data_IF_980247911013
#
_entry.id   IF_980247911013
#
_cell.length_a   1.000
_cell.length_b   1.000
_cell.length_c   1.000
_cell.angle_alpha   90.00
_cell.angle_beta   90.00
_cell.angle_gamma   90.00
#
_symmetry.space_group_name_H-M   'P 1'
#
loop_
_entity.id
_entity.type
_entity.pdbx_description
1 polymer ?
#
# COMPACT_ATOMS: atom_id res chain seq x y z
N UNK A 1 4.11 13.37 -16.95
CA UNK A 1 3.95 12.09 -15.67
C UNK A 1 2.45 12.28 -14.48
N UNK A 2 2.01 11.67 -14.14
CA UNK A 2 0.70 12.14 -13.53
C UNK A 2 1.51 10.96 -11.78
N UNK A 3 1.79 11.38 -10.98
CA UNK A 3 2.09 10.35 -9.73
C UNK A 3 1.52 11.15 -8.59
N UNK A 4 0.38 11.78 -8.47
CA UNK A 4 -0.41 12.01 -7.35
C UNK A 4 -0.85 10.95 -6.36
N UNK A 5 -1.13 9.59 -7.55
CA UNK A 5 -1.15 8.19 -6.26
C UNK A 5 -0.42 7.62 -5.36
N UNK A 6 1.13 8.19 -5.56
CA UNK A 6 2.31 7.89 -4.40
C UNK A 6 2.24 8.89 -4.22
N UNK A 7 2.41 10.20 -3.93
CA UNK A 7 2.19 11.34 -3.06
C UNK A 7 1.61 10.69 -1.22
N UNK A 8 2.17 10.62 -0.10
CA UNK A 8 1.61 10.78 1.24
C UNK A 8 0.59 11.31 1.62
N UNK A 9 0.54 12.80 1.01
CA UNK A 9 -0.25 13.34 1.01
C UNK A 9 -0.30 15.01 -0.15
N UNK A 10 -1.35 15.30 -0.64
CA UNK A 10 -1.87 15.93 -1.60
C UNK A 10 -1.29 16.94 -1.53
N UNK A 11 -0.51 17.10 -1.21
CA UNK A 11 0.51 19.03 -1.19
C UNK A 11 1.69 19.11 -1.87
N UNK A 12 1.97 20.28 -2.30
CA UNK A 12 3.04 20.38 -2.75
C UNK A 12 4.46 19.72 -2.14
N UNK A 13 4.30 20.14 -0.38
CA UNK A 13 5.73 19.36 -0.03
C UNK A 13 5.72 17.69 -0.18
N UNK A 14 4.49 17.30 -0.21
CA UNK A 14 4.16 15.90 -0.30
C UNK A 14 5.03 15.30 -1.83
N UNK A 15 4.59 16.48 -3.00
CA UNK A 15 5.57 16.73 -4.63
C UNK A 15 6.61 16.35 -4.09
N UNK A 16 7.40 17.53 -3.20
CA UNK A 16 8.40 17.82 -2.95
C UNK A 16 9.80 16.38 -2.37
N UNK A 17 9.15 15.73 -1.27
CA UNK A 17 9.20 14.57 -0.90
C UNK A 17 9.46 13.71 -1.74
N UNK A 18 8.31 13.32 -2.69
CA UNK A 18 8.23 12.42 -3.71
C UNK A 18 9.73 12.50 -4.66
N UNK A 19 9.62 14.09 -5.01
CA UNK A 19 10.76 14.39 -5.84
C UNK A 19 12.16 14.16 -5.21
N UNK A 20 12.26 14.40 -4.18
CA UNK A 20 14.03 13.91 -3.04
C UNK A 20 13.90 12.30 -3.15
N UNK A 21 12.84 11.86 -3.09
CA UNK A 21 13.33 9.96 -3.61
C UNK A 21 13.49 9.71 -5.02
N UNK A 22 12.51 10.49 -5.74
CA UNK A 22 13.16 10.12 -7.54
C UNK A 22 14.61 10.02 -7.55
N UNK A 23 14.83 11.43 -7.29
CA UNK A 23 15.86 11.92 -7.49
C UNK A 23 17.34 11.25 -6.59
N UNK A 24 16.83 11.06 -5.13
CA UNK A 24 18.24 10.57 -4.70
C UNK A 24 17.97 8.97 -4.50
N UNK A 25 16.79 7.93 -4.51
CA UNK A 25 16.98 6.60 -4.60
C UNK A 25 16.81 6.23 -6.18
N UNK A 26 15.53 7.00 -6.47
CA UNK A 26 15.21 6.03 -8.16
C UNK A 26 16.72 6.71 -9.58
N UNK A 27 17.09 7.48 -8.76
CA UNK A 27 18.44 7.84 -9.95
C UNK A 27 17.87 8.45 -11.15
N UNK A 28 16.50 9.45 -11.57
CA UNK A 28 16.10 10.06 -12.51
C UNK A 28 16.11 11.35 -12.14
N UNK A 29 16.28 12.14 -12.92
CA UNK A 29 16.19 13.95 -12.97
C UNK A 29 14.77 14.26 -13.42
N UNK A 30 14.05 14.71 -12.83
CA UNK A 30 12.90 15.29 -13.01
C UNK A 30 12.07 16.13 -12.73
N UNK A 31 11.54 17.12 -13.38
CA UNK A 31 11.23 18.25 -12.78
C UNK A 31 10.01 18.35 -12.41
N UNK A 32 9.57 18.59 -11.23
CA UNK A 32 8.40 18.94 -10.15
C UNK A 32 7.47 19.80 -10.97
N UNK A 33 6.16 19.18 -10.55
CA UNK A 33 5.10 20.62 -11.61
C UNK A 33 5.14 22.05 -10.61
N UNK A 34 5.18 21.95 -9.53
CA UNK A 34 5.49 23.49 -8.58
C UNK A 34 6.71 24.27 -9.13
N UNK A 35 7.54 23.63 -10.41
CA UNK A 35 8.66 24.00 -10.53
C UNK A 35 7.92 25.28 -11.71
N UNK A 36 7.22 24.91 -12.40
CA UNK A 36 6.30 25.61 -13.60
C UNK A 36 4.80 26.30 -13.13
N UNK A 37 4.21 26.55 -11.88
CA UNK A 37 3.32 26.77 -11.44
C UNK A 37 2.42 26.13 -11.75
N UNK A 38 2.34 24.79 -11.87
CA UNK A 38 1.28 23.88 -12.12
C UNK A 38 0.32 23.73 -10.26
N UNK A 39 -1.25 24.14 -10.73
CA UNK A 39 -1.85 24.32 -9.91
C UNK A 39 -2.31 22.85 -9.04
N UNK A 40 -2.32 21.62 -9.27
CA UNK A 40 -2.14 20.89 -8.49
C UNK A 40 -0.84 20.44 -8.41
N UNK A 41 -0.45 19.89 -7.18
CA UNK A 41 0.67 19.07 -6.87
C UNK A 41 0.73 17.48 -7.41
N UNK A 42 2.08 16.70 -7.94
CA UNK A 42 1.55 15.31 -7.96
C UNK A 42 2.52 15.07 -9.66
N UNK A 43 2.22 16.19 -10.59
CA UNK A 43 2.68 16.18 -11.96
C UNK A 43 4.15 16.66 -12.01
N UNK A 44 4.95 16.08 -12.82
CA UNK A 44 6.10 15.68 -13.15
C UNK A 44 6.06 15.98 -14.44
N UNK A 45 7.26 16.46 -15.16
CA UNK A 45 7.86 16.48 -16.44
C UNK A 45 9.51 15.87 -16.49
N UNK A 46 8.66 15.01 -17.38
CA UNK A 46 9.99 14.04 -17.81
C UNK A 46 10.12 14.44 -19.74
N UNK A 47 11.72 14.60 -19.28
CA UNK A 47 12.33 14.84 -20.83
C UNK A 47 12.48 13.53 -21.47
N UNK A 48 12.68 13.14 -22.77
CA UNK A 48 13.34 11.93 -23.39
C UNK A 48 14.09 12.06 -24.61
N UNK A 49 14.12 13.22 -25.36
CA UNK A 49 14.28 13.49 -26.59
C UNK A 49 15.97 13.43 -26.33
N UNK A 50 16.55 13.51 -25.27
CA UNK A 50 17.83 13.80 -25.51
C UNK A 50 18.43 12.86 -24.95
N UNK A 51 17.77 10.97 -24.82
CA UNK A 51 18.46 10.60 -24.15
C UNK A 51 18.38 9.37 -25.43
N UNK A 52 19.55 8.39 -25.85
CA UNK A 52 19.16 7.10 -26.05
C UNK A 52 18.04 6.05 -26.14
N UNK A 53 17.94 5.27 -26.81
CA UNK A 53 17.02 3.87 -26.40
C UNK A 53 17.55 2.79 -25.10
N UNK A 54 19.08 2.96 -24.99
CA UNK A 54 19.34 2.15 -24.13
C UNK A 54 19.16 2.81 -22.55
N UNK A 55 19.33 4.18 -22.47
CA UNK A 55 19.29 4.85 -21.14
C UNK A 55 17.81 4.77 -20.62
N UNK A 56 17.10 5.10 -22.04
CA UNK A 56 15.41 5.29 -21.95
C UNK A 56 14.96 3.89 -21.10
N UNK A 57 15.29 2.82 -21.74
CA UNK A 57 15.20 1.32 -21.23
C UNK A 57 15.83 1.23 -19.60
N UNK A 58 16.67 1.48 -19.99
CA UNK A 58 17.15 1.99 -17.94
C UNK A 58 16.10 3.08 -17.05
N UNK A 59 16.15 3.56 -17.25
CA UNK A 59 14.85 4.76 -17.19
C UNK A 59 13.38 4.17 -16.84
N UNK A 60 13.05 3.74 -17.55
CA UNK A 60 11.54 2.99 -17.50
C UNK A 60 12.10 2.00 -16.45
N UNK A 61 13.16 1.02 -16.71
CA UNK A 61 12.81 -0.19 -15.73
C UNK A 61 13.38 0.25 -14.16
N UNK A 62 13.60 1.60 -13.75
CA UNK A 62 13.88 2.08 -12.93
C UNK A 62 12.40 2.62 -12.33
N UNK A 63 11.62 3.03 -12.81
CA UNK A 63 10.44 3.57 -12.80
C UNK A 63 9.40 2.22 -12.44
N UNK A 64 9.42 1.25 -13.34
CA UNK A 64 8.82 0.03 -13.08
C UNK A 64 9.14 -0.38 -11.92
N UNK A 65 10.37 -0.76 -11.36
CA UNK A 65 10.55 -1.00 -10.12
C UNK A 65 10.39 -0.17 -8.95
N UNK A 66 10.42 1.07 -9.07
CA UNK A 66 9.73 1.86 -7.91
C UNK A 66 8.50 1.60 -7.85
N UNK A 67 8.03 1.73 -8.75
CA UNK A 67 6.11 2.11 -8.60
C UNK A 67 5.90 0.40 -8.27
N UNK A 68 6.42 -0.59 -8.60
CA UNK A 68 6.15 -2.26 -8.07
C UNK A 68 6.14 -2.49 -6.66
N UNK A 69 7.59 -1.85 -5.90
CA UNK A 69 8.05 -1.49 -4.56
C UNK A 69 6.67 -1.14 -4.03
N UNK A 70 6.31 0.28 -4.55
CA UNK A 70 5.40 1.09 -3.48
C UNK A 70 3.77 0.29 -3.22
N UNK A 71 3.75 -0.63 -4.59
CA UNK A 71 2.78 -1.51 -4.43
C UNK A 71 2.56 -2.34 -3.76
N UNK A 72 3.48 -3.08 -3.42
CA UNK A 72 3.97 -4.32 -2.69
C UNK A 72 4.00 -3.76 -0.56
N UNK A 73 4.33 -2.64 -0.86
CA UNK A 73 4.53 -1.83 0.77
C UNK A 73 2.51 -1.85 0.79
N UNK A 74 2.21 -1.00 0.34
CA UNK A 74 0.60 -0.70 0.65
C UNK A 74 -0.12 -1.97 0.63
N UNK A 75 0.00 -3.28 -0.03
CA UNK A 75 -0.81 -4.34 0.27
C UNK A 75 -0.07 -4.99 1.22
N UNK A 76 1.09 -4.98 1.60
CA UNK A 76 1.79 -5.47 3.27
C UNK A 76 0.71 -4.77 4.08
N UNK A 77 0.97 -3.45 4.00
CA UNK A 77 0.14 -3.02 5.21
C UNK A 77 -1.50 -3.20 5.09
N UNK A 78 -1.98 -3.16 4.11
CA UNK A 78 -3.72 -3.65 4.02
C UNK A 78 -3.51 -5.10 4.92
N UNK A 79 -2.74 -6.23 4.79
CA UNK A 79 -2.57 -7.16 5.35
C UNK A 79 -2.13 -7.65 6.97
N UNK A 80 -1.37 -7.08 7.10
CA UNK A 80 -1.39 -6.52 8.73
C UNK A 80 -2.68 -6.10 9.57
N UNK A 81 -3.14 -5.08 9.08
CA UNK A 81 -4.34 -4.05 9.48
C UNK A 81 -5.25 -5.12 9.51
N UNK A 82 -5.48 -5.95 8.56
CA UNK A 82 -6.47 -7.25 8.62
C UNK A 82 -5.91 -8.31 8.97
N UNK A 83 -4.77 -8.65 9.23
CA UNK A 83 -5.00 -9.50 10.19
C UNK A 83 -4.77 -8.99 12.04
N UNK A 84 -4.53 -7.81 12.42
CA UNK A 84 -4.80 -7.36 13.81
C UNK A 84 -6.22 -7.13 13.63
N UNK A 85 -7.19 -6.56 12.67
CA UNK A 85 -8.55 -6.38 13.19
C UNK A 85 -8.76 -8.35 13.25
N UNK A 86 -8.82 -8.90 12.43
CA UNK A 86 -9.07 -10.44 12.92
C UNK A 86 -8.35 -11.39 14.14
N UNK A 87 -7.16 -10.76 15.04
CA UNK A 87 -7.22 -11.33 15.99
C UNK A 87 -9.09 -11.17 16.99
N UNK A 88 -9.89 -12.52 16.56
CA UNK A 88 -10.66 -12.89 17.25
C UNK A 88 -9.80 -12.96 18.24
N UNK A 89 -10.30 -12.29 19.95
CA UNK A 89 -10.46 -12.66 21.16
C UNK A 89 -10.84 -13.60 21.49
N UNK A 90 -9.79 -14.72 20.76
CA UNK A 90 -10.11 -16.23 22.10
C UNK A 90 -9.46 -16.27 23.08
N UNK A 91 -10.85 -15.87 24.31
CA UNK A 91 -10.86 -16.13 25.51
C UNK A 91 -10.72 -17.46 25.69
N UNK A 92 -9.46 -17.97 25.73
CA UNK A 92 -8.89 -19.19 26.10
C UNK A 92 -9.94 -18.76 27.66
N UNK A 93 -10.84 -19.44 27.50
CA UNK A 93 -11.36 -19.87 28.54
C UNK A 93 -10.52 -21.20 28.98
N UNK A 94 -9.39 -21.04 30.11
CA UNK A 94 -8.78 -21.84 30.91
C UNK A 94 -9.99 -22.19 31.84
N UNK A 95 -10.56 -23.43 31.23
CA UNK A 95 -11.70 -23.97 32.37
C UNK A 95 -10.24 -24.91 33.22
N UNK A 96 -9.80 -24.10 34.28
CA UNK A 96 -9.55 -24.69 35.69
C UNK A 96 -10.81 -25.84 35.70
N UNK A 97 -10.50 -26.98 36.33
CA UNK A 97 -11.71 -27.83 36.74
C UNK A 97 -10.93 -29.38 36.72
N UNK A 98 -10.45 -28.91 37.81
CA UNK A 98 -10.76 -30.11 39.04
C UNK A 98 -12.04 -30.06 39.67
N UNK A 99 -12.98 -30.87 38.96
CA UNK A 99 -14.23 -31.63 39.36
C UNK A 99 -15.15 -32.51 38.46
N UNK A 100 -15.18 -33.40 37.97
CA UNK A 100 -16.12 -34.88 37.81
C UNK A 100 -17.20 -34.15 37.53
N UNK A 101 -18.05 -33.52 36.04
CA UNK A 101 -19.66 -34.46 36.16
C UNK A 101 -19.76 -34.87 34.22
N UNK A 102 -20.23 -36.12 34.40
CA UNK A 102 -20.55 -36.14 32.75
C UNK A 102 -21.61 -36.13 32.34
N UNK A 103 -21.61 -35.59 30.72
CA UNK A 103 -22.94 -35.88 30.38
C UNK A 103 -23.03 -34.63 29.07
N UNK A 104 -22.55 -34.87 27.83
CA UNK A 104 -22.47 -34.37 26.85
C UNK A 104 -24.02 -33.83 26.31
N UNK A 105 -23.75 -32.35 25.49
CA UNK A 105 -24.92 -32.29 24.88
C UNK A 105 -24.20 -31.75 23.28
N UNK A 106 -25.00 -32.37 22.54
CA UNK A 106 -24.11 -32.03 20.67
C UNK A 106 -24.45 -30.63 20.70
N UNK A 107 -23.52 -29.98 19.93
CA UNK A 107 -24.12 -28.89 19.46
C UNK A 107 -25.15 -28.77 18.25
N UNK A 108 -25.67 -27.99 18.56
CA UNK A 108 -26.86 -27.86 17.38
C UNK A 108 -26.63 -26.66 16.75
N UNK A 109 -26.48 -27.15 15.33
CA UNK A 109 -26.17 -26.01 14.15
C UNK A 109 -27.70 -24.87 14.28
N UNK A 110 -27.22 -23.72 14.24
CA UNK A 110 -28.15 -22.70 13.55
C UNK A 110 -28.15 -22.58 12.31
N UNK A 111 -30.13 -23.28 11.85
CA UNK A 111 -30.32 -22.70 10.78
C UNK A 111 -30.71 -21.59 10.28
N UNK A 112 -30.36 -20.96 8.98
CA UNK A 112 -30.00 -20.16 7.95
C UNK A 112 -31.38 -20.01 7.91
N UNK A 113 -32.42 -18.85 7.91
CA UNK A 113 -33.37 -17.97 7.46
C UNK A 113 -33.35 -17.73 6.06
N UNK A 114 -34.02 -18.52 4.73
CA UNK A 114 -34.07 -17.74 4.05
C UNK A 114 -35.65 -17.01 4.01
N UNK A 115 -35.51 -16.22 3.21
CA UNK A 115 -36.34 -15.06 2.98
C UNK A 115 -36.50 -14.58 1.81
N UNK A 116 -37.47 -15.38 0.92
CA UNK A 116 -38.31 -14.67 -0.32
C UNK A 116 -38.78 -13.79 -0.79
#
# INVERSE_FOLDING_TARGET
MDLRPFLSEPTFEGEMALWRVIINDVKLNVSPGSSFHCVEPGWFRVCFANMDDETMEIALQRIRTFVGERKELETQEKNKRYKKTLRLSFSSRIYDETVLSPHSPIPHSPLVSART
#
